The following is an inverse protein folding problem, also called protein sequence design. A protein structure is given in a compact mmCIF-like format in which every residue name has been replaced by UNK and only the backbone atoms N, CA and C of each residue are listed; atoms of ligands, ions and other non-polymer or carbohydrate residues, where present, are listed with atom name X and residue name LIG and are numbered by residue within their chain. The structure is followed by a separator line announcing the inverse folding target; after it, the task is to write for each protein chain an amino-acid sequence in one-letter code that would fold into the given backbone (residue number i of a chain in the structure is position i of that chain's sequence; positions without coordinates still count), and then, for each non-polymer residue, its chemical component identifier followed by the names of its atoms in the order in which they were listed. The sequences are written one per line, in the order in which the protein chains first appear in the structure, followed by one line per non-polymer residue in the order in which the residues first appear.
data_IF_206494581664
#
_entry.id   IF_206494581664
#
_cell.length_a   1.000
_cell.length_b   1.000
_cell.length_c   1.000
_cell.angle_alpha   90.00
_cell.angle_beta   90.00
_cell.angle_gamma   90.00
#
_symmetry.space_group_name_H-M   'P 1'
#
loop_
_entity.id
_entity.type
_entity.pdbx_description
1 polymer ?
#
# COMPACT_ATOMS: atom_id res chain seq x y z
N UNK A 1 -11.82 -0.32 -1.01
CA UNK A 1 -10.26 -1.50 -0.71
C UNK A 1 -10.23 -3.13 -0.72
N UNK A 2 -11.48 -3.38 0.08
CA UNK A 2 -11.72 -4.96 0.26
C UNK A 2 -11.96 -5.63 -1.04
N UNK A 3 -13.03 -4.93 -1.39
CA UNK A 3 -13.15 -5.23 -3.01
C UNK A 3 -12.48 -6.01 -3.75
N UNK A 4 -11.71 -4.97 -4.14
CA UNK A 4 -10.78 -5.13 -5.17
C UNK A 4 -9.08 -6.33 -4.61
N UNK A 5 -9.35 -5.75 -3.44
CA UNK A 5 -8.46 -7.25 -2.79
C UNK A 5 -8.87 -8.42 -3.19
N UNK A 6 -9.77 -8.89 -2.82
CA UNK A 6 -10.61 -9.98 -2.97
C UNK A 6 -11.13 -10.16 -4.69
N UNK A 7 -10.79 -9.41 -5.52
CA UNK A 7 -10.79 -9.82 -6.80
C UNK A 7 -9.69 -10.38 -6.99
N UNK A 8 -8.96 -9.44 -6.91
CA UNK A 8 -7.35 -9.53 -7.24
C UNK A 8 -6.51 -10.91 -6.42
N UNK A 9 -7.19 -11.25 -5.27
CA UNK A 9 -7.09 -12.99 -4.53
C UNK A 9 -7.49 -13.71 -5.29
N UNK A 10 -8.54 -13.46 -6.07
CA UNK A 10 -9.46 -14.35 -6.86
C UNK A 10 -8.79 -14.96 -7.99
N UNK A 11 -8.49 -13.79 -8.73
CA UNK A 11 -7.07 -13.50 -10.00
C UNK A 11 -5.95 -14.21 -9.86
N UNK A 12 -5.27 -14.57 -8.78
CA UNK A 12 -4.27 -15.10 -8.35
C UNK A 12 -4.52 -16.39 -8.17
N UNK A 13 -5.21 -16.77 -7.13
CA UNK A 13 -5.72 -18.38 -6.60
C UNK A 13 -6.53 -18.90 -7.90
N UNK A 14 -7.74 -18.76 -8.05
CA UNK A 14 -8.51 -19.32 -8.90
C UNK A 14 -7.98 -19.57 -10.07
N UNK A 15 -7.74 -18.18 -10.76
CA UNK A 15 -7.20 -18.39 -12.49
C UNK A 15 -5.73 -18.55 -12.32
N UNK A 16 -4.93 -18.15 -11.66
CA UNK A 16 -3.30 -18.60 -11.31
C UNK A 16 -2.88 -17.52 -12.45
N UNK A 17 -3.23 -16.46 -12.71
CA UNK A 17 -2.91 -15.20 -13.11
C UNK A 17 -1.92 -14.68 -12.28
N UNK A 18 -0.80 -14.20 -13.50
CA UNK A 18 0.17 -13.52 -13.14
C UNK A 18 -0.21 -11.84 -12.59
N UNK A 19 0.09 -11.18 -11.25
CA UNK A 19 -0.19 -9.96 -10.94
C UNK A 19 0.81 -9.20 -10.78
N UNK A 20 0.98 -8.13 -11.31
CA UNK A 20 2.63 -7.06 -11.10
C UNK A 20 1.62 -5.84 -10.98
N UNK A 21 2.24 -5.48 -9.38
CA UNK A 21 2.13 -4.27 -8.89
C UNK A 21 3.09 -3.19 -9.27
N UNK A 22 2.27 -1.99 -10.22
CA UNK A 22 3.54 -0.83 -10.26
C UNK A 22 3.40 0.39 -9.68
N UNK A 23 3.96 0.92 -8.65
CA UNK A 23 3.58 1.65 -7.67
C UNK A 23 4.21 3.14 -8.12
N UNK A 24 3.87 3.89 -8.23
CA UNK A 24 4.35 5.34 -8.68
C UNK A 24 4.26 6.28 -7.36
N UNK A 25 5.04 7.32 -7.54
CA UNK A 25 4.74 8.28 -6.06
C UNK A 25 3.84 9.51 -6.75
N UNK A 26 2.89 9.71 -5.44
CA UNK A 26 2.68 8.80 -4.08
C UNK A 26 1.73 8.01 -4.39
N UNK A 27 2.33 6.90 -3.96
CA UNK A 27 1.06 5.36 -3.58
C UNK A 27 1.20 5.41 -1.94
N UNK A 28 -0.23 5.76 -1.33
CA UNK A 28 -0.36 5.75 0.07
C UNK A 28 -2.12 5.79 0.53
N UNK A 29 -1.96 4.93 2.14
CA UNK A 29 -2.98 4.75 2.59
C UNK A 29 -3.84 3.66 2.17
N UNK A 30 -5.30 3.20 1.73
CA UNK A 30 -5.72 2.35 1.09
C UNK A 30 -5.41 1.32 0.07
N UNK A 31 -4.57 2.15 -0.59
CA UNK A 31 -3.46 1.51 -1.94
C UNK A 31 -2.59 0.65 -1.36
N UNK A 32 -1.55 0.99 -1.09
CA UNK A 32 -0.87 0.68 0.17
C UNK A 32 -1.57 -0.51 1.20
N UNK A 33 -2.08 -0.60 1.30
CA UNK A 33 -2.76 -1.23 2.42
C UNK A 33 -3.61 -2.40 1.70
N UNK A 34 -3.72 -2.76 0.47
CA UNK A 34 -4.35 -3.99 -0.51
C UNK A 34 -3.98 -4.12 -1.77
N UNK A 35 -4.92 -4.18 -2.95
CA UNK A 35 -4.22 -4.51 -3.86
C UNK A 35 -2.99 -3.95 -4.40
N UNK A 36 -2.41 -2.62 -4.47
CA UNK A 36 -1.10 -2.20 -4.84
C UNK A 36 0.08 -2.96 -4.25
N UNK A 37 0.04 -3.89 -2.88
CA UNK A 37 1.16 -4.42 -2.09
C UNK A 37 0.38 -6.43 -2.17
N UNK A 38 -0.53 -6.83 -3.21
CA UNK A 38 -0.96 -7.93 -3.35
C UNK A 38 -0.59 -8.42 -4.50
N UNK A 39 0.57 -7.65 -5.25
CA UNK A 39 1.34 -7.88 -6.57
C UNK A 39 1.90 -9.39 -6.13
N UNK A 40 2.25 -10.51 -7.29
CA UNK A 40 3.47 -11.70 -6.86
C UNK A 40 4.52 -10.86 -7.31
N UNK A 41 4.55 -9.56 -7.56
CA UNK A 41 6.19 -8.63 -8.06
C UNK A 41 5.20 -7.21 -7.84
N UNK A 42 6.58 -6.48 -7.19
CA UNK A 42 5.57 -5.02 -6.34
C UNK A 42 7.48 -4.69 -7.45
N UNK A 43 6.68 -2.84 -8.15
CA UNK A 43 8.06 -2.55 -8.89
C UNK A 43 7.47 -1.24 -8.61
N UNK A 44 8.50 -0.39 -8.23
CA UNK A 44 8.54 1.34 -7.82
C UNK A 44 9.41 1.98 -8.58
N UNK A 45 8.65 3.34 -9.22
CA UNK A 45 9.66 3.90 -9.36
C UNK A 45 10.70 4.47 -8.20
N UNK A 46 12.20 4.83 -8.98
CA UNK A 46 13.11 5.41 -7.91
C UNK A 46 12.65 6.47 -6.72
N UNK A 47 12.85 6.43 -5.85
CA UNK A 47 12.38 7.55 -4.93
C UNK A 47 10.79 7.51 -4.59
N UNK A 48 9.83 6.65 -5.18
CA UNK A 48 8.56 6.92 -5.07
C UNK A 48 8.36 6.74 -3.23
N UNK A 49 7.55 7.27 -3.05
CA UNK A 49 6.64 7.83 -1.99
C UNK A 49 6.12 6.85 -1.62
N UNK A 50 5.85 5.82 -1.31
CA UNK A 50 5.20 4.27 -0.59
C UNK A 50 4.80 4.60 0.79
N UNK A 51 3.74 4.71 1.59
CA UNK A 51 3.20 4.81 3.08
C UNK A 51 1.83 4.06 2.96
N UNK A 52 1.59 3.48 4.43
CA UNK A 52 0.41 3.25 4.74
C UNK A 52 -0.35 4.61 5.34
N UNK A 53 0.42 5.20 6.25
CA UNK A 53 -0.24 6.52 7.09
C UNK A 53 0.99 7.57 5.98
N UNK A 54 0.04 8.71 5.87
CA UNK A 54 0.64 10.18 5.19
C UNK A 54 1.65 11.04 6.50
N UNK A 55 2.55 11.45 6.02
CA UNK A 55 3.70 12.19 6.62
C UNK A 55 2.97 13.07 8.07
N UNK A 56 1.87 13.43 7.34
CA UNK A 56 0.95 14.87 8.73
C UNK A 56 0.69 14.05 10.14
N UNK A 57 0.22 13.02 9.04
CA UNK A 57 -0.34 11.80 10.47
C UNK A 57 0.41 11.37 11.36
N UNK A 58 1.41 10.99 10.76
CA UNK A 58 2.74 10.15 11.58
C UNK A 58 3.35 11.47 12.41
N UNK A 59 3.20 12.33 11.67
CA UNK A 59 4.40 13.25 12.49
C UNK A 59 3.37 14.07 13.85
N UNK A 60 2.19 14.02 13.79
CA UNK A 60 0.78 14.54 14.43
C UNK A 60 0.95 13.18 15.44
N UNK A 61 1.47 12.13 15.35
CA UNK A 61 1.58 11.12 16.30
C UNK A 61 2.34 10.89 17.09
N UNK A 62 3.39 11.11 16.34
CA UNK A 62 5.01 11.13 16.59
C UNK A 62 5.62 12.23 17.75
N UNK A 63 4.54 13.38 17.56
CA UNK A 63 4.41 14.37 18.47
C UNK A 63 4.12 14.25 19.73
N UNK A 64 2.74 13.80 19.50
CA UNK A 64 1.91 13.47 20.20
C UNK A 64 2.06 12.47 21.85
N UNK A 65 3.32 11.33 21.11
CA UNK A 65 3.67 10.56 21.84
C UNK A 65 4.81 11.73 23.34
N UNK A 66 5.65 12.45 22.11
CA UNK A 66 6.46 13.08 23.13
C UNK A 66 5.79 14.12 24.54
N UNK A 67 4.58 14.62 24.30
CA UNK A 67 4.15 14.86 25.17
C UNK A 67 3.22 14.57 26.11
N UNK A 68 3.06 12.86 25.86
CA UNK A 68 2.98 11.79 27.17
C UNK A 68 3.39 10.95 27.72
N UNK A 69 5.02 11.55 27.53
CA UNK A 69 6.42 11.13 28.05
C UNK A 69 7.23 12.65 28.91
#
# INVERSE_FOLDING_TARGET
MAKISSDSSNYQSDKKLFYVSILTSPTTGGVTASFGMLGDIIIAEPNAYIAFAGKRVMYQFLHLLQLVE
#
